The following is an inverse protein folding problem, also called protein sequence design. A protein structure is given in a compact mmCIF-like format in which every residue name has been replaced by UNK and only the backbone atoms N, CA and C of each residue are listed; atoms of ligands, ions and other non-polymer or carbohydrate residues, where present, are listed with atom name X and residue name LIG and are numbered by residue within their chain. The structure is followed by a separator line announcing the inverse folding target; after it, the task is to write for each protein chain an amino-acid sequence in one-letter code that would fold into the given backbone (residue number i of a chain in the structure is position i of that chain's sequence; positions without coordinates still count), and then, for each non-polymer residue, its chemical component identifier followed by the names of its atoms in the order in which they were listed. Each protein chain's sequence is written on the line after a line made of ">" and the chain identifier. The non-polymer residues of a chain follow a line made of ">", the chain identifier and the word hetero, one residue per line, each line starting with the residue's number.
data_IF_453812145483
#
_entry.id   IF_453812145483
#
_cell.length_a   1.000
_cell.length_b   1.000
_cell.length_c   1.000
_cell.angle_alpha   90.00
_cell.angle_beta   90.00
_cell.angle_gamma   90.00
#
_symmetry.space_group_name_H-M   'P 1'
#
loop_
_entity.id
_entity.type
_entity.pdbx_description
1 polymer ?
#
# COMPACT_ATOMS: atom_id res chain seq x y z
N UNK A 1 15.21 -74.91 -6.50
CA UNK A 1 14.22 -74.21 -6.66
C UNK A 1 14.35 -74.14 -5.07
N UNK A 2 14.30 -73.01 -4.51
CA UNK A 2 12.82 -72.17 -3.39
C UNK A 2 13.37 -71.19 -3.15
N UNK A 3 11.87 -70.34 -3.05
CA UNK A 3 11.32 -69.11 -2.97
C UNK A 3 12.32 -68.17 -2.15
N UNK A 4 12.22 -67.09 -2.96
CA UNK A 4 12.62 -65.59 -1.89
C UNK A 4 11.19 -64.67 -1.69
N UNK A 5 10.81 -64.52 -0.61
CA UNK A 5 10.02 -63.53 0.14
C UNK A 5 10.47 -61.93 -0.08
N UNK A 6 9.43 -61.73 -0.82
CA UNK A 6 9.80 -60.26 -1.04
C UNK A 6 9.18 -59.07 0.27
N UNK A 7 10.02 -58.73 0.99
CA UNK A 7 9.39 -57.86 2.14
C UNK A 7 9.08 -56.48 1.64
N UNK A 8 8.21 -56.47 2.15
CA UNK A 8 7.45 -54.90 1.92
C UNK A 8 8.92 -53.62 2.92
N UNK A 9 9.07 -52.88 2.00
CA UNK A 9 10.48 -51.42 2.40
C UNK A 9 9.12 -50.46 3.12
N UNK A 10 8.83 -50.61 4.72
CA UNK A 10 8.42 -49.29 5.06
C UNK A 10 9.38 -47.90 4.52
N UNK A 11 8.30 -47.06 4.01
CA UNK A 11 8.46 -45.85 4.14
C UNK A 11 9.06 -45.12 5.28
N UNK A 12 10.26 -44.74 4.71
CA UNK A 12 11.16 -44.08 6.31
C UNK A 12 11.04 -42.64 6.28
N UNK A 13 10.20 -42.17 6.64
CA UNK A 13 9.69 -40.55 6.93
C UNK A 13 10.87 -39.90 7.39
N UNK A 14 11.21 -38.93 6.46
CA UNK A 14 12.55 -37.73 6.55
C UNK A 14 12.47 -37.11 7.60
N UNK A 15 13.79 -37.23 8.06
CA UNK A 15 14.18 -36.35 9.57
C UNK A 15 13.26 -34.96 10.03
N UNK A 16 12.66 -35.14 10.88
CA UNK A 16 12.24 -33.66 11.35
C UNK A 16 13.26 -32.82 11.44
N UNK A 17 13.36 -30.83 11.04
CA UNK A 17 13.91 -30.31 11.10
C UNK A 17 14.75 -30.02 12.86
N UNK A 18 15.53 -30.18 12.73
CA UNK A 18 16.47 -30.15 14.01
C UNK A 18 16.19 -29.14 14.86
N UNK A 19 15.81 -28.86 16.00
CA UNK A 19 15.51 -27.29 16.61
C UNK A 19 16.46 -26.94 16.65
N UNK A 20 16.92 -25.40 15.92
CA UNK A 20 17.96 -24.75 15.93
C UNK A 20 17.60 -23.45 17.08
N UNK A 21 18.54 -23.20 17.70
CA UNK A 21 18.59 -22.27 18.40
C UNK A 21 18.62 -20.79 18.01
N UNK A 22 18.08 -20.00 19.17
CA UNK A 22 17.91 -18.35 18.57
C UNK A 22 18.88 -17.87 17.51
N UNK A 23 19.00 -17.05 17.20
CA UNK A 23 20.09 -16.30 16.49
C UNK A 23 20.81 -15.52 17.35
N UNK A 24 20.31 -14.86 18.31
CA UNK A 24 21.55 -13.90 19.12
C UNK A 24 22.07 -15.04 20.33
N UNK A 25 22.08 -16.04 20.73
CA UNK A 25 22.72 -18.05 20.68
C UNK A 25 23.70 -18.14 20.02
N UNK A 26 23.07 -18.28 18.57
CA UNK A 26 23.89 -19.10 17.39
C UNK A 26 25.19 -18.47 17.38
N UNK A 27 24.80 -16.52 17.53
CA UNK A 27 26.26 -15.74 17.24
C UNK A 27 27.06 -15.84 18.18
N UNK A 28 26.42 -15.69 19.33
CA UNK A 28 26.95 -15.83 20.68
C UNK A 28 27.45 -17.37 21.12
N UNK A 29 27.40 -17.83 20.30
CA UNK A 29 27.67 -19.77 20.38
C UNK A 29 27.56 -20.12 22.04
N UNK A 30 26.16 -19.41 22.19
CA UNK A 30 25.98 -19.70 23.54
C UNK A 30 24.83 -20.84 23.66
N UNK A 31 24.08 -21.65 24.73
CA UNK A 31 22.94 -22.40 24.95
C UNK A 31 22.18 -21.81 24.53
N UNK A 32 20.89 -22.04 24.22
CA UNK A 32 19.48 -21.59 23.92
C UNK A 32 18.47 -22.65 24.70
N UNK A 33 18.25 -21.88 25.39
CA UNK A 33 16.94 -22.71 26.21
C UNK A 33 15.47 -23.04 25.27
N UNK A 34 15.41 -22.59 23.84
CA UNK A 34 14.45 -22.82 22.89
C UNK A 34 12.72 -22.65 23.37
N UNK A 35 13.07 -21.90 24.57
CA UNK A 35 11.78 -21.33 24.64
C UNK A 35 11.39 -20.25 24.04
N UNK A 36 9.67 -19.87 23.84
CA UNK A 36 8.88 -19.01 22.90
C UNK A 36 8.19 -18.55 23.92
N UNK A 37 7.90 -16.64 23.38
CA UNK A 37 8.30 -15.90 22.22
C UNK A 37 9.93 -15.67 22.38
N UNK A 38 10.84 -15.54 23.73
CA UNK A 38 12.02 -15.46 24.26
C UNK A 38 12.81 -16.70 24.66
N UNK A 39 14.04 -16.96 24.56
CA UNK A 39 14.79 -17.53 25.45
C UNK A 39 15.55 -17.19 26.57
N UNK A 40 15.60 -17.67 27.63
CA UNK A 40 15.71 -17.30 29.05
C UNK A 40 16.96 -16.63 28.71
N UNK A 41 18.03 -16.84 28.28
CA UNK A 41 19.49 -16.11 27.86
C UNK A 41 19.30 -14.66 27.02
N UNK A 42 18.18 -14.56 26.16
CA UNK A 42 17.80 -13.15 25.39
C UNK A 42 16.80 -12.38 26.30
N UNK A 43 16.04 -12.97 27.18
CA UNK A 43 15.04 -12.61 28.40
C UNK A 43 15.94 -11.99 29.27
N UNK A 44 16.93 -12.64 29.99
CA UNK A 44 17.70 -12.49 31.06
C UNK A 44 18.92 -11.05 30.49
N UNK A 45 19.37 -10.78 29.48
CA UNK A 45 20.04 -9.57 29.08
C UNK A 45 19.27 -8.75 28.36
N UNK A 46 18.29 -8.73 28.38
CA UNK A 46 17.42 -7.68 27.19
C UNK A 46 17.72 -7.98 25.90
N UNK A 47 17.88 -8.70 24.96
CA UNK A 47 18.21 -9.01 23.99
C UNK A 47 16.87 -9.86 22.81
N UNK A 48 16.77 -9.23 21.52
CA UNK A 48 15.33 -9.77 20.68
C UNK A 48 15.81 -11.13 20.25
N UNK A 49 14.53 -11.74 20.70
CA UNK A 49 15.14 -13.74 20.33
C UNK A 49 14.26 -13.94 18.90
N UNK A 50 15.26 -14.02 17.83
CA UNK A 50 14.50 -14.35 16.87
C UNK A 50 15.20 -15.55 16.60
N UNK A 51 13.98 -16.47 15.73
CA UNK A 51 14.24 -17.96 15.01
C UNK A 51 13.91 -18.51 13.93
N UNK A 52 14.80 -19.03 12.82
CA UNK A 52 14.61 -19.18 11.28
C UNK A 52 13.46 -20.16 11.27
N UNK A 53 12.30 -19.74 10.50
CA UNK A 53 11.69 -20.36 9.78
C UNK A 53 12.08 -20.92 8.58
N UNK A 54 12.34 -22.30 8.26
CA UNK A 54 12.82 -22.60 6.89
C UNK A 54 11.53 -22.74 6.11
N UNK A 55 10.91 -21.90 5.15
CA UNK A 55 10.21 -22.31 4.18
C UNK A 55 10.60 -23.53 3.35
N UNK A 56 9.89 -24.40 2.80
CA UNK A 56 9.81 -25.64 2.15
C UNK A 56 9.81 -25.04 0.73
N UNK A 57 10.47 -24.79 -0.28
CA UNK A 57 10.16 -24.10 -1.29
C UNK A 57 9.71 -25.44 -2.65
N UNK A 58 8.94 -24.95 -3.21
CA UNK A 58 8.27 -25.80 -4.28
C UNK A 58 7.85 -24.21 -5.19
N UNK A 59 8.58 -23.94 -5.71
CA UNK A 59 8.11 -23.16 -7.33
C UNK A 59 9.68 -22.42 -7.79
N UNK A 60 10.19 -22.52 -8.61
CA UNK A 60 11.48 -22.38 -9.49
C UNK A 60 11.76 -20.91 -9.05
N UNK A 61 12.48 -20.17 -8.07
CA UNK A 61 13.09 -19.26 -8.29
C UNK A 61 14.17 -18.79 -9.24
N UNK A 62 13.99 -18.06 -10.14
CA UNK A 62 14.59 -17.39 -10.98
C UNK A 62 14.69 -15.77 -11.41
N UNK A 63 14.29 -15.31 -10.31
CA UNK A 63 13.74 -14.48 -9.87
C UNK A 63 15.20 -14.03 -9.04
N UNK A 64 16.55 -12.96 -9.44
CA UNK A 64 17.48 -12.57 -8.85
C UNK A 64 16.75 -11.55 -7.21
N UNK A 65 16.87 -11.76 -6.38
CA UNK A 65 16.60 -10.78 -5.12
C UNK A 65 16.62 -9.50 -5.92
N UNK A 66 15.93 -8.46 -5.85
CA UNK A 66 15.57 -7.24 -5.19
C UNK A 66 17.15 -6.29 -5.09
N UNK A 67 18.43 -5.93 -6.14
CA UNK A 67 19.19 -5.55 -5.88
C UNK A 67 19.17 -3.84 -5.03
N UNK A 68 19.12 -3.76 -4.43
CA UNK A 68 19.29 -2.41 -3.41
C UNK A 68 20.72 -1.73 -3.84
N UNK A 69 21.18 -1.91 -5.13
CA UNK A 69 22.54 -1.28 -5.39
C UNK A 69 21.60 -0.57 -6.49
N UNK A 70 21.19 1.15 -5.73
CA UNK A 70 20.69 2.18 -6.24
C UNK A 70 21.97 2.88 -5.82
N UNK A 71 21.87 4.10 -6.85
CA UNK A 71 22.55 5.33 -6.66
C UNK A 71 22.47 5.82 -5.14
N UNK A 72 23.25 5.89 -4.18
CA UNK A 72 23.08 6.60 -2.61
C UNK A 72 22.34 7.91 -2.71
N UNK A 73 22.34 8.71 -3.62
CA UNK A 73 21.60 10.14 -3.82
C UNK A 73 20.16 9.46 -3.85
N UNK A 74 19.45 8.35 -4.52
CA UNK A 74 18.54 8.15 -4.74
C UNK A 74 18.07 7.30 -3.58
N UNK A 75 18.67 6.36 -3.11
CA UNK A 75 18.41 6.25 -1.74
C UNK A 75 18.08 6.97 -0.98
N UNK A 76 18.88 8.08 -0.46
CA UNK A 76 18.86 9.19 -0.07
C UNK A 76 17.56 9.81 -0.10
N UNK A 77 17.43 10.51 -1.44
CA UNK A 77 15.90 11.09 -1.96
C UNK A 77 14.25 10.48 -1.00
N UNK A 78 14.34 9.03 -1.49
CA UNK A 78 13.57 7.70 -1.15
C UNK A 78 13.55 7.97 0.45
N UNK A 79 14.75 7.94 1.27
CA UNK A 79 14.83 7.96 2.69
C UNK A 79 13.88 8.75 3.12
N UNK A 80 14.35 10.27 2.09
CA UNK A 80 13.80 11.81 3.17
C UNK A 80 11.84 11.92 2.60
N UNK A 81 11.94 11.39 1.22
CA UNK A 81 10.44 11.19 1.18
C UNK A 81 9.74 10.05 2.39
N UNK A 82 10.14 8.95 2.49
CA UNK A 82 9.14 8.41 3.70
C UNK A 82 9.48 8.69 4.64
N UNK A 83 10.25 9.47 5.46
CA UNK A 83 10.03 9.95 6.31
C UNK A 83 8.77 10.84 6.57
N UNK A 84 9.07 11.98 5.54
CA UNK A 84 7.97 12.82 5.84
C UNK A 84 6.53 12.12 5.34
N UNK A 85 6.64 11.17 4.57
CA UNK A 85 5.20 10.27 4.58
C UNK A 85 4.63 9.64 6.12
N UNK A 86 5.62 9.28 6.47
CA UNK A 86 5.68 8.08 7.92
C UNK A 86 5.06 9.31 9.24
N UNK A 87 5.72 10.96 8.97
CA UNK A 87 5.89 11.57 10.23
C UNK A 87 4.75 12.63 9.80
N UNK A 88 3.63 12.31 8.69
CA UNK A 88 3.04 13.54 8.91
C UNK A 88 2.00 14.03 9.43
N UNK A 89 1.69 12.77 10.22
CA UNK A 89 0.42 12.59 11.42
C UNK A 89 0.45 13.39 12.64
N UNK A 90 2.16 14.53 12.45
CA UNK A 90 2.30 14.98 13.39
C UNK A 90 1.90 16.51 13.16
N UNK A 91 1.84 16.51 11.85
CA UNK A 91 1.38 17.73 11.58
C UNK A 91 -0.09 18.66 11.76
N UNK A 92 -0.88 17.63 12.10
CA UNK A 92 -2.19 17.93 12.79
C UNK A 92 -2.05 18.29 14.34
N UNK A 93 -1.25 18.09 14.64
CA UNK A 93 -0.48 18.09 16.38
C UNK A 93 0.44 19.35 16.88
N UNK A 94 1.41 19.67 15.46
CA UNK A 94 2.38 20.82 15.96
C UNK A 94 2.13 21.64 15.05
N UNK A 95 1.13 22.27 14.32
CA UNK A 95 0.79 23.21 13.44
C UNK A 95 2.21 23.72 12.56
N UNK A 96 2.95 23.27 11.83
CA UNK A 96 4.18 23.42 11.25
C UNK A 96 4.44 24.66 10.48
N UNK A 97 4.94 25.88 10.95
CA UNK A 97 5.45 26.69 10.07
C UNK A 97 5.73 26.77 8.86
N UNK A 98 4.91 27.18 7.91
CA UNK A 98 5.32 27.42 6.33
C UNK A 98 4.06 26.61 5.89
N UNK A 99 3.75 25.49 5.88
CA UNK A 99 2.77 24.51 5.62
C UNK A 99 1.16 24.96 5.32
N UNK A 100 0.69 24.80 3.84
CA UNK A 100 -0.47 25.50 3.37
C UNK A 100 -1.50 24.94 4.13
N UNK A 101 -2.69 25.21 4.87
CA UNK A 101 -3.77 24.28 4.87
C UNK A 101 -4.47 24.42 4.08
N UNK A 102 -5.60 23.24 3.64
CA UNK A 102 -6.23 22.67 2.98
C UNK A 102 -7.87 23.08 3.77
N UNK A 103 -8.47 23.89 2.64
CA UNK A 103 -9.51 24.94 3.09
C UNK A 103 -10.88 24.06 2.33
N UNK A 104 -11.26 22.29 3.07
CA UNK A 104 -12.14 22.14 2.47
C UNK A 104 -13.42 22.52 2.65
N UNK A 105 -14.74 22.47 1.83
CA UNK A 105 -16.04 22.54 1.98
C UNK A 105 -16.63 21.13 3.07
N UNK A 106 -17.61 21.75 3.59
CA UNK A 106 -18.66 20.35 3.64
C UNK A 106 -18.40 19.62 2.72
N UNK A 107 -19.36 20.03 1.65
CA UNK A 107 -19.91 19.60 0.25
C UNK A 107 -18.32 18.93 -0.65
N UNK A 108 -17.21 19.19 -0.03
CA UNK A 108 -16.13 18.45 -0.88
C UNK A 108 -15.74 17.58 -0.12
N UNK A 109 -15.61 17.04 1.12
CA UNK A 109 -15.57 16.20 2.47
C UNK A 109 -16.81 15.28 2.08
N UNK A 110 -17.97 15.46 2.13
CA UNK A 110 -18.73 14.43 1.73
C UNK A 110 -18.63 14.08 0.09
N UNK A 111 -18.86 14.59 -0.89
CA UNK A 111 -18.74 14.09 -2.34
C UNK A 111 -17.28 13.22 -1.92
N UNK A 112 -15.84 13.65 -1.36
CA UNK A 112 -14.53 12.86 -1.16
C UNK A 112 -15.30 11.37 -0.49
N UNK A 113 -15.68 11.40 1.16
CA UNK A 113 -16.32 10.65 1.71
C UNK A 113 -17.25 9.15 1.09
N UNK A 114 -17.99 10.19 0.24
CA UNK A 114 -19.20 9.03 -0.72
C UNK A 114 -18.21 8.39 -1.88
N UNK A 115 -17.32 8.73 -2.23
CA UNK A 115 -16.43 7.83 -3.43
C UNK A 115 -16.12 7.20 -2.29
N UNK A 116 -14.78 7.37 -1.42
CA UNK A 116 -14.03 6.65 -0.84
C UNK A 116 -14.47 4.92 -0.17
N UNK A 117 -16.04 5.94 0.33
CA UNK A 117 -16.91 4.25 1.27
C UNK A 117 -17.26 3.35 -0.07
N UNK A 118 -17.16 3.92 -1.42
CA UNK A 118 -17.57 2.97 -2.48
C UNK A 118 -16.52 2.07 -2.20
N UNK A 119 -15.42 2.52 -2.27
CA UNK A 119 -13.99 1.45 -2.32
C UNK A 119 -13.96 0.14 -1.84
N UNK A 120 -14.31 -0.03 -0.41
CA UNK A 120 -14.61 -1.27 0.02
C UNK A 120 -16.09 -2.36 -0.53
N UNK A 121 -16.88 -1.42 -0.97
CA UNK A 121 -17.99 -2.12 -1.40
C UNK A 121 -18.01 -2.76 -3.00
N UNK A 122 -17.17 -1.96 -4.00
CA UNK A 122 -16.66 -2.70 -4.93
C UNK A 122 -16.20 -3.91 -4.61
N UNK A 123 -15.26 -3.63 -4.12
CA UNK A 123 -14.42 -5.27 -3.83
C UNK A 123 -15.03 -6.62 -3.51
N UNK A 124 -16.56 -5.94 -3.11
CA UNK A 124 -17.26 -7.54 -3.13
C UNK A 124 -18.23 -7.78 -4.18
N UNK A 125 -17.79 -6.82 -5.15
CA UNK A 125 -18.54 -7.52 -6.52
C UNK A 125 -17.26 -8.04 -7.69
N UNK A 126 -17.77 -9.05 -8.33
CA UNK A 126 -17.22 -10.12 -9.01
C UNK A 126 -16.66 -9.47 -10.07
N UNK A 127 -17.22 -8.56 -10.89
CA UNK A 127 -16.96 -8.07 -11.96
C UNK A 127 -15.93 -6.75 -11.85
N UNK A 128 -15.74 -6.43 -10.93
CA UNK A 128 -15.28 -4.89 -11.06
C UNK A 128 -13.98 -5.00 -9.31
N UNK A 129 -13.29 -3.54 -9.92
CA UNK A 129 -12.21 -3.45 -8.47
C UNK A 129 -12.38 -2.42 -8.40
N UNK A 130 -12.04 -1.68 -7.21
CA UNK A 130 -11.58 -0.23 -6.95
C UNK A 130 -10.52 0.53 -7.66
N UNK A 131 -10.56 1.30 -8.02
CA UNK A 131 -9.22 2.28 -8.96
C UNK A 131 -7.78 1.83 -8.19
N UNK A 132 -8.31 1.56 -6.82
CA UNK A 132 -6.34 1.60 -6.57
C UNK A 132 -6.00 -0.03 -7.07
N UNK A 133 -6.53 -0.80 -7.24
CA UNK A 133 -6.21 -2.33 -7.60
C UNK A 133 -6.27 -2.99 -9.15
N UNK A 134 -5.22 -2.86 -9.48
CA UNK A 134 -5.21 -3.52 -10.56
C UNK A 134 -5.73 -4.87 -11.17
N UNK A 135 -6.50 -5.44 -12.57
CA UNK A 135 -6.60 -6.76 -13.10
C UNK A 135 -5.88 -7.65 -12.33
N UNK A 136 -4.11 -7.28 -13.13
CA UNK A 136 -3.41 -7.96 -12.54
C UNK A 136 -3.02 -8.43 -11.22
N UNK A 137 -3.53 -7.79 -10.31
CA UNK A 137 -2.95 -7.83 -8.82
C UNK A 137 -4.19 -8.89 -8.04
N UNK A 138 -5.73 -9.06 -9.03
CA UNK A 138 -6.66 -9.76 -8.86
C UNK A 138 -6.55 -11.11 -9.22
N UNK A 139 -6.27 -11.09 -10.50
CA UNK A 139 -5.70 -12.49 -11.10
C UNK A 139 -5.10 -13.52 -10.55
N UNK A 140 -4.02 -13.11 -9.57
CA UNK A 140 -3.33 -13.58 -8.68
C UNK A 140 -3.90 -13.53 -7.58
N UNK A 141 -4.85 -13.92 -6.27
CA UNK A 141 -5.69 -13.66 -5.55
C UNK A 141 -4.25 -13.52 -4.34
N UNK A 142 -3.26 -12.77 -4.19
CA UNK A 142 -2.14 -13.29 -2.92
C UNK A 142 -2.91 -12.92 -2.01
N UNK A 143 -2.28 -13.25 -0.29
CA UNK A 143 -3.02 -13.19 0.95
C UNK A 143 -1.99 -11.61 0.54
N UNK A 144 -2.24 -10.26 1.00
CA UNK A 144 -3.66 -10.56 1.85
C UNK A 144 -4.64 -9.93 1.34
N UNK A 145 -5.21 -9.45 0.10
CA UNK A 145 -6.30 -8.93 -0.37
C UNK A 145 -7.53 -9.95 -0.21
N UNK A 146 -7.29 -11.31 -0.92
CA UNK A 146 -7.96 -12.36 -0.80
C UNK A 146 -8.27 -12.23 0.66
N UNK A 147 -8.04 -12.16 1.88
CA UNK A 147 -8.29 -11.92 3.21
C UNK A 147 -9.14 -10.78 3.31
N UNK A 148 -8.96 -9.69 2.83
CA UNK A 148 -9.28 -8.30 2.51
C UNK A 148 -10.92 -8.70 2.21
N UNK A 149 -11.17 -9.26 0.93
CA UNK A 149 -12.71 -9.25 0.19
C UNK A 149 -13.48 -10.14 0.99
N UNK A 150 -12.65 -11.49 1.94
CA UNK A 150 -13.56 -12.51 2.53
C UNK A 150 -13.97 -12.12 3.81
N UNK A 151 -12.75 -10.94 4.68
CA UNK A 151 -13.46 -10.52 6.08
C UNK A 151 -14.44 -9.17 5.37
N UNK A 152 -14.60 -8.57 4.34
CA UNK A 152 -15.70 -7.28 4.34
C UNK A 152 -16.88 -8.44 3.81
N UNK A 153 -16.53 -9.40 2.92
CA UNK A 153 -18.05 -10.28 2.68
C UNK A 153 -18.76 -10.72 3.96
N UNK A 154 -17.73 -11.19 4.98
CA UNK A 154 -18.23 -11.74 6.38
C UNK A 154 -18.66 -10.75 7.31
N UNK A 155 -18.17 -8.99 7.55
CA UNK A 155 -18.98 -8.24 7.25
C UNK A 155 -20.59 -7.59 7.47
N UNK A 156 -20.64 -8.10 5.85
CA UNK A 156 -21.28 -7.64 5.55
C UNK A 156 -22.67 -8.58 5.67
N UNK A 157 -22.45 -10.06 5.57
CA UNK A 157 -23.31 -10.99 5.57
C UNK A 157 -23.07 -11.44 7.52
N UNK A 158 -22.94 -10.85 8.31
CA UNK A 158 -22.64 -11.20 9.94
C UNK A 158 -24.11 -11.37 10.13
N UNK A 159 -24.29 -12.88 11.59
CA UNK A 159 -25.44 -13.79 11.76
C UNK A 159 -25.89 -11.96 13.12
N UNK A 160 -26.79 -11.63 13.26
CA UNK A 160 -27.37 -10.88 14.58
C UNK A 160 -26.35 -11.64 15.84
N UNK A 161 -25.77 -10.72 16.46
CA UNK A 161 -25.04 -11.39 17.52
C UNK A 161 -23.70 -12.21 17.61
N UNK A 162 -23.28 -11.76 16.36
CA UNK A 162 -21.50 -12.26 16.00
C UNK A 162 -21.08 -10.87 15.49
N UNK A 163 -21.30 -9.72 15.79
CA UNK A 163 -20.74 -8.57 15.77
C UNK A 163 -19.20 -8.26 15.81
N UNK A 164 -19.33 -8.04 17.27
CA UNK A 164 -18.19 -8.62 18.16
C UNK A 164 -16.90 -9.25 17.47
N UNK A 165 -17.19 -10.67 17.00
CA UNK A 165 -16.48 -11.66 16.55
C UNK A 165 -15.67 -11.00 15.35
N UNK A 166 -16.75 -10.89 14.65
CA UNK A 166 -16.55 -10.26 13.26
C UNK A 166 -15.37 -9.16 13.20
N UNK A 167 -15.64 -8.34 14.09
CA UNK A 167 -14.94 -6.97 14.56
C UNK A 167 -13.60 -7.09 15.15
N UNK A 168 -13.65 -7.70 15.63
CA UNK A 168 -12.58 -8.40 16.84
C UNK A 168 -11.50 -9.76 15.37
N UNK A 169 -12.25 -9.92 14.55
CA UNK A 169 -11.32 -10.67 13.28
C UNK A 169 -10.67 -9.61 12.15
N UNK A 170 -11.63 -8.85 11.92
CA UNK A 170 -10.69 -7.68 11.26
C UNK A 170 -9.98 -6.97 11.68
N UNK A 171 -10.16 -6.32 13.01
CA UNK A 171 -9.05 -5.96 13.95
C UNK A 171 -7.65 -6.74 13.91
N UNK A 172 -7.74 -8.48 14.39
CA UNK A 172 -6.63 -8.59 14.12
C UNK A 172 -5.86 -8.85 12.98
N UNK A 173 -6.78 -8.84 12.03
CA UNK A 173 -6.32 -9.04 10.52
C UNK A 173 -5.45 -8.18 10.39
N UNK A 174 -5.67 -6.59 10.51
CA UNK A 174 -5.13 -5.10 10.18
C UNK A 174 -3.72 -5.24 10.98
N UNK A 175 -4.05 -5.59 12.41
CA UNK A 175 -2.69 -5.46 13.46
C UNK A 175 -1.52 -6.46 13.35
N UNK A 176 -2.10 -7.65 12.18
CA UNK A 176 -1.27 -8.71 11.70
C UNK A 176 -0.40 -7.80 10.21
N UNK A 177 -0.95 -7.04 9.78
CA UNK A 177 -0.70 -6.41 8.17
C UNK A 177 0.34 -5.74 8.69
N UNK A 178 0.60 -4.51 9.78
CA UNK A 178 1.67 -3.70 9.98
C UNK A 178 2.36 -4.41 10.62
N UNK A 179 2.15 -5.01 11.41
CA UNK A 179 3.08 -6.15 12.31
C UNK A 179 4.48 -6.98 11.13
N UNK A 180 4.28 -7.18 10.07
CA UNK A 180 4.61 -7.99 8.77
C UNK A 180 4.98 -7.37 7.96
N UNK A 181 4.63 -5.97 8.12
CA UNK A 181 4.71 -5.02 6.82
C UNK A 181 6.67 -5.04 6.36
N UNK A 182 7.75 -4.96 7.39
CA UNK A 182 8.72 -5.04 6.90
C UNK A 182 9.81 -6.39 6.71
N UNK A 183 8.60 -7.61 7.27
CA UNK A 183 9.22 -8.87 7.26
C UNK A 183 8.59 -9.19 5.88
N UNK A 184 7.75 -8.63 5.07
CA UNK A 184 7.52 -9.03 4.11
C UNK A 184 7.25 -8.04 2.57
N UNK A 185 7.74 -7.05 2.56
CA UNK A 185 7.94 -5.81 1.85
C UNK A 185 7.32 -5.95 0.41
N UNK A 186 7.37 -7.16 -0.05
CA UNK A 186 6.83 -7.82 -1.19
C UNK A 186 5.60 -7.83 -1.31
N UNK A 187 4.85 -7.98 -0.64
CA UNK A 187 3.72 -7.99 -0.50
C UNK A 187 3.09 -7.02 0.26
N UNK A 188 4.00 -5.94 0.90
CA UNK A 188 3.74 -4.51 0.79
C UNK A 188 2.28 -3.85 0.47
N UNK A 189 2.01 -3.30 -0.73
CA UNK A 189 1.42 -3.03 -1.53
C UNK A 189 -0.14 -3.51 -1.13
N UNK A 190 -0.22 -5.00 -1.29
CA UNK A 190 -1.48 -5.65 -1.31
C UNK A 190 -2.01 -5.73 0.16
N UNK A 191 -0.72 -5.28 1.28
CA UNK A 191 -1.37 -5.17 2.51
C UNK A 191 -1.30 -3.32 2.74
N UNK A 192 -0.66 -2.94 2.39
CA UNK A 192 -1.22 -1.36 2.73
C UNK A 192 -2.74 -0.93 1.96
N UNK A 193 -3.11 -1.82 0.58
CA UNK A 193 -4.45 -1.46 0.17
C UNK A 193 -5.47 -2.39 0.83
N UNK A 194 -4.96 -3.55 1.65
CA UNK A 194 -5.67 -4.32 2.45
C UNK A 194 -6.32 -3.39 3.31
N UNK A 195 -5.45 -2.59 4.51
CA UNK A 195 -5.33 -2.00 6.01
C UNK A 195 -6.66 -0.86 5.14
N UNK A 196 -6.13 -0.26 4.16
CA UNK A 196 -6.98 0.97 3.74
C UNK A 196 -8.35 0.76 3.21
N UNK A 197 -8.91 -0.29 2.36
CA UNK A 197 -10.25 -0.75 2.95
C UNK A 197 -10.67 -0.91 3.57
N UNK A 198 -9.97 -1.94 5.09
CA UNK A 198 -10.60 -1.47 6.64
C UNK A 198 -10.95 -0.90 6.94
N UNK A 199 -9.73 0.05 7.16
CA UNK A 199 -9.68 1.83 8.03
C UNK A 199 -11.26 2.60 6.64
N UNK A 200 -11.21 2.52 5.79
CA UNK A 200 -12.54 2.74 5.25
C UNK A 200 -14.06 2.76 5.16
N UNK A 201 -13.60 1.10 5.40
CA UNK A 201 -15.35 0.52 5.79
C UNK A 201 -15.46 0.48 7.31
N UNK A 202 -14.45 0.95 8.37
CA UNK A 202 -14.65 0.81 9.40
C UNK A 202 -15.17 2.55 9.85
N UNK A 203 -14.57 3.53 9.33
CA UNK A 203 -14.37 5.05 9.68
C UNK A 203 -15.98 5.05 9.30
N UNK A 204 -16.62 4.97 8.41
CA UNK A 204 -17.41 5.04 7.30
C UNK A 204 -18.96 3.90 7.47
N UNK A 205 -18.55 3.15 8.57
CA UNK A 205 -19.56 2.38 9.27
C UNK A 205 -20.48 2.88 9.96
N UNK A 206 -22.00 2.44 10.07
CA UNK A 206 -23.08 3.06 10.95
C UNK A 206 -23.07 3.20 12.32
N UNK A 207 -22.30 1.81 12.62
CA UNK A 207 -21.54 1.34 13.86
C UNK A 207 -20.63 2.08 14.63
N UNK A 208 -20.97 2.77 15.24
CA UNK A 208 -20.53 4.02 16.49
C UNK A 208 -18.44 2.88 16.90
N UNK A 209 -19.23 2.09 17.52
CA UNK A 209 -17.86 1.33 17.48
C UNK A 209 -16.74 0.62 16.69
N UNK A 210 -17.55 0.55 15.52
CA UNK A 210 -16.72 -0.16 14.30
C UNK A 210 -16.24 1.59 13.97
N UNK A 211 -16.84 2.45 13.99
CA UNK A 211 -16.08 3.76 13.50
C UNK A 211 -14.77 4.39 14.30
N UNK A 212 -14.82 4.39 15.96
CA UNK A 212 -14.30 4.69 17.32
C UNK A 212 -13.12 3.66 16.77
N UNK A 213 -13.12 2.51 16.36
CA UNK A 213 -11.79 1.58 16.13
C UNK A 213 -10.47 2.50 15.07
N UNK A 214 -10.99 3.84 14.31
CA UNK A 214 -10.36 4.50 13.88
C UNK A 214 -9.74 5.77 14.10
N UNK A 215 -8.94 5.45 15.13
CA UNK A 215 -8.36 6.34 16.20
C UNK A 215 -6.69 6.81 15.41
N UNK A 216 -6.28 7.98 15.71
CA UNK A 216 -5.12 8.59 15.49
C UNK A 216 -3.89 6.76 15.41
N UNK A 217 -3.80 6.32 16.29
CA UNK A 217 -3.25 4.87 15.80
C UNK A 217 -3.13 4.28 14.88
N UNK A 218 -4.96 4.14 14.61
CA UNK A 218 -5.17 3.47 13.05
C UNK A 218 -4.14 4.10 11.56
N UNK A 219 -4.54 5.37 11.66
CA UNK A 219 -3.72 6.35 10.95
C UNK A 219 -2.50 6.46 10.98
N UNK A 220 -1.60 6.84 12.19
CA UNK A 220 -0.26 6.46 12.14
C UNK A 220 0.30 5.37 11.56
N UNK A 221 -0.45 3.85 11.94
CA UNK A 221 -0.22 2.89 11.02
C UNK A 221 -0.09 2.71 9.81
N UNK A 222 -1.44 3.48 9.36
CA UNK A 222 -1.56 3.56 7.17
C UNK A 222 -0.45 4.43 6.65
N UNK A 223 0.32 6.28 7.83
CA UNK A 223 1.62 6.76 7.39
C UNK A 223 2.91 5.62 7.73
N UNK A 224 2.90 4.77 8.44
CA UNK A 224 3.76 3.51 8.30
C UNK A 224 4.01 2.75 6.82
N UNK A 225 2.69 2.58 6.75
CA UNK A 225 2.40 1.37 5.85
C UNK A 225 2.97 2.55 3.94
N UNK A 226 2.29 3.48 4.31
CA UNK A 226 2.51 4.06 3.16
C UNK A 226 4.14 4.75 3.04
N UNK A 227 4.57 5.25 4.38
CA UNK A 227 6.15 5.02 4.11
C UNK A 227 7.09 3.94 3.50
N UNK A 228 6.63 2.71 4.22
CA UNK A 228 7.34 1.21 3.71
C UNK A 228 7.17 1.06 2.22
N UNK A 229 6.39 1.82 1.78
CA UNK A 229 5.51 1.50 0.08
C UNK A 229 6.67 2.51 -0.84
N UNK A 230 7.16 4.04 0.14
CA UNK A 230 7.81 4.59 -0.69
C UNK A 230 9.20 4.49 -0.60
N UNK A 231 10.18 3.47 0.05
CA UNK A 231 10.95 3.11 0.39
C UNK A 231 11.36 1.92 -0.67
N UNK A 232 10.44 1.54 -1.41
CA UNK A 232 10.37 0.90 -2.06
C UNK A 232 10.43 1.30 -3.77
N UNK A 233 9.95 2.66 -3.77
CA UNK A 233 10.47 3.18 -5.27
C UNK A 233 8.39 3.29 -5.55
N UNK A 234 8.49 4.60 -5.55
CA UNK A 234 6.88 5.24 -6.32
C UNK A 234 7.06 5.77 -7.92
N UNK A 235 8.18 5.93 -8.63
CA UNK A 235 8.24 5.70 -9.74
C UNK A 235 8.77 4.50 -10.25
N UNK A 236 7.73 4.42 -11.87
CA UNK A 236 8.31 3.39 -12.53
C UNK A 236 10.06 2.87 -13.03
N UNK A 237 10.26 1.93 -12.92
CA UNK A 237 11.55 1.92 -13.46
C UNK A 237 11.33 2.76 -15.28
N UNK A 238 13.09 2.68 -15.78
CA UNK A 238 13.18 2.52 -16.74
C UNK A 238 12.74 1.33 -17.81
N UNK A 239 11.60 1.47 -18.42
CA UNK A 239 11.16 0.44 -19.35
C UNK A 239 12.04 0.17 -20.51
N UNK A 240 13.24 1.01 -21.06
CA UNK A 240 14.42 0.56 -22.08
C UNK A 240 15.26 -0.61 -21.43
N UNK A 241 15.36 -1.14 -20.00
CA UNK A 241 16.15 -1.47 -19.45
C UNK A 241 15.71 -3.10 -18.77
N UNK A 242 14.62 -2.75 -18.19
CA UNK A 242 14.13 -3.51 -17.45
C UNK A 242 12.66 -5.08 -17.84
N UNK A 243 13.38 -5.83 -17.90
CA UNK A 243 12.89 -7.05 -18.61
C UNK A 243 10.93 -7.31 -17.67
N UNK A 244 10.78 -6.65 -16.66
CA UNK A 244 9.38 -6.79 -16.52
C UNK A 244 8.69 -5.66 -15.85
N UNK A 245 9.17 -4.83 -17.22
CA UNK A 245 8.84 -3.46 -17.42
C UNK A 245 7.40 -3.16 -17.13
N UNK A 246 6.24 -3.69 -17.86
CA UNK A 246 4.91 -3.94 -17.49
C UNK A 246 4.76 -4.05 -15.51
N UNK A 247 4.70 -4.96 -15.16
CA UNK A 247 4.78 -5.58 -13.81
C UNK A 247 4.84 -4.35 -12.51
N UNK A 248 6.21 -3.87 -13.37
CA UNK A 248 6.98 -2.95 -12.13
C UNK A 248 6.46 -1.86 -12.62
N UNK A 249 5.72 -1.25 -13.51
CA UNK A 249 4.45 -0.16 -13.88
C UNK A 249 3.52 -0.18 -13.43
N UNK A 250 3.14 -1.57 -13.22
CA UNK A 250 1.51 -1.83 -12.66
C UNK A 250 1.85 -1.21 -11.03
N UNK A 251 2.92 -1.66 -10.90
CA UNK A 251 2.82 -1.78 -9.17
C UNK A 251 3.05 -0.52 -8.53
N UNK A 252 4.27 0.50 -9.65
CA UNK A 252 4.27 1.90 -9.13
C UNK A 252 3.04 2.75 -9.51
N UNK A 253 2.08 2.79 -10.64
CA UNK A 253 1.38 2.99 -10.43
C UNK A 253 -0.22 2.89 -9.28
N UNK A 254 0.21 1.80 -9.09
CA UNK A 254 -0.82 0.83 -7.81
C UNK A 254 -0.93 1.61 -7.06
N UNK A 255 1.17 1.80 -5.90
CA UNK A 255 1.23 2.43 -4.92
C UNK A 255 0.76 3.88 -5.02
N UNK A 256 1.36 4.59 -6.04
CA UNK A 256 0.44 6.01 -6.39
C UNK A 256 -0.73 6.63 -6.18
N UNK A 257 -1.50 5.60 -6.68
CA UNK A 257 -3.31 5.91 -6.41
C UNK A 257 -3.43 4.73 -5.12
N UNK A 258 -2.93 4.23 -4.66
CA UNK A 258 -2.80 3.98 -3.22
C UNK A 258 -3.21 5.31 -2.62
N UNK A 259 -1.72 5.40 -2.29
CA UNK A 259 -1.32 6.66 -1.87
C UNK A 259 -2.03 7.76 -1.68
N UNK A 260 -2.43 8.14 -3.10
CA UNK A 260 -3.14 9.14 -2.97
C UNK A 260 -4.51 9.19 -2.46
N UNK A 261 -5.45 7.76 -2.65
CA UNK A 261 -6.53 7.39 -1.40
C UNK A 261 -6.22 7.68 -0.30
N UNK A 262 -5.05 7.13 0.63
CA UNK A 262 -5.00 6.84 1.57
C UNK A 262 -4.94 8.61 2.17
N UNK A 263 -4.37 9.68 1.28
CA UNK A 263 -3.77 10.79 1.53
C UNK A 263 -5.86 11.64 1.56
N UNK A 264 -6.68 10.95 0.33
CA UNK A 264 -7.67 11.62 0.87
C UNK A 264 -8.51 10.86 2.05
N UNK A 265 -8.26 9.68 2.14
CA UNK A 265 -9.02 9.58 3.20
C UNK A 265 -8.48 10.26 4.41
N UNK A 266 -7.14 10.59 4.67
CA UNK A 266 -6.38 11.36 6.14
C UNK A 266 -7.28 13.13 6.21
N UNK A 267 -7.52 13.42 4.53
CA UNK A 267 -8.31 14.60 4.74
C UNK A 267 -9.67 14.56 5.16
N UNK A 268 -10.40 13.41 5.34
CA UNK A 268 -11.98 13.26 5.76
C UNK A 268 -11.53 12.95 7.27
N UNK A 269 -10.57 12.31 7.41
CA UNK A 269 -10.73 11.91 9.02
C UNK A 269 -10.45 13.27 10.20
N UNK A 270 -9.48 13.74 9.25
CA UNK A 270 -8.93 15.13 10.01
C UNK A 270 -10.12 15.78 9.97
N UNK A 271 -10.46 16.53 8.51
CA UNK A 271 -12.17 17.17 8.95
C UNK A 271 -12.73 17.10 9.81
N UNK A 272 -13.07 15.35 9.93
CA UNK A 272 -14.65 14.75 10.35
C UNK A 272 -14.19 15.25 12.22
N UNK A 273 -12.80 15.21 12.12
CA UNK A 273 -12.41 15.00 13.61
C UNK A 273 -12.33 16.86 14.03
N UNK A 274 -12.37 17.59 13.13
CA UNK A 274 -12.44 19.28 13.68
C UNK A 274 -10.83 19.61 13.36
N UNK A 275 -10.05 18.35 12.94
CA UNK A 275 -8.34 18.74 12.65
C UNK A 275 -8.11 19.39 11.27
N UNK A 276 -6.84 20.37 11.12
CA UNK A 276 -6.40 20.82 10.04
C UNK A 276 -5.54 19.71 9.29
N UNK A 277 -5.90 19.20 7.80
CA UNK A 277 -4.88 19.16 6.51
C UNK A 277 -4.05 19.63 6.33
N UNK A 278 -2.75 19.60 5.53
CA UNK A 278 -2.25 20.74 5.34
C UNK A 278 -1.72 20.06 3.53
N UNK A 279 -1.10 20.83 2.94
CA UNK A 279 -0.85 20.55 1.15
C UNK A 279 0.34 19.51 1.70
N UNK A 280 0.19 18.54 0.74
CA UNK A 280 1.00 16.96 0.69
C UNK A 280 2.63 17.69 -0.27
N UNK A 281 3.07 18.62 -0.07
CA UNK A 281 4.37 19.15 -0.65
C UNK A 281 5.18 17.66 -1.09
N UNK A 282 5.44 16.86 0.42
CA UNK A 282 6.59 15.37 -0.48
C UNK A 282 5.82 14.84 -1.49
N UNK A 283 4.32 14.69 -1.90
CA UNK A 283 4.12 13.51 -2.62
C UNK A 283 4.34 15.07 -3.75
N UNK A 284 4.65 15.96 -4.43
CA UNK A 284 4.60 17.15 -5.45
C UNK A 284 5.18 16.90 -6.65
N UNK A 285 6.58 15.70 -6.37
CA UNK A 285 7.03 15.09 -7.65
C UNK A 285 6.67 14.12 -8.07
N UNK A 286 5.42 13.47 -7.79
CA UNK A 286 4.59 12.02 -8.20
C UNK A 286 3.66 12.86 -8.94
N UNK A 287 3.98 11.48 -10.53
CA UNK A 287 3.05 11.62 -11.64
C UNK A 287 1.89 11.70 -10.97
N UNK A 288 0.66 12.61 -12.20
CA UNK A 288 -0.69 12.20 -11.72
C UNK A 288 -1.02 11.06 -12.37
N UNK A 289 -2.04 10.49 -11.96
CA UNK A 289 -2.61 8.99 -12.61
C UNK A 289 -2.59 9.26 -14.04
N UNK A 290 -1.96 7.69 -14.06
CA UNK A 290 -2.23 7.26 -15.86
C UNK A 290 -3.25 7.44 -16.48
N UNK A 291 -3.01 7.84 -17.48
CA UNK A 291 -4.77 8.11 -18.68
C UNK A 291 -5.21 6.10 -18.62
N UNK A 292 -6.77 6.71 -18.78
CA UNK A 292 -7.30 5.17 -18.81
C UNK A 292 -7.04 3.94 -19.25
N UNK A 293 -6.20 4.28 -20.81
CA UNK A 293 -6.02 3.03 -21.59
C UNK A 293 -4.86 2.66 -20.80
N UNK A 294 -3.72 3.11 -20.43
CA UNK A 294 -2.75 2.69 -19.99
C UNK A 294 -3.12 1.95 -18.39
N UNK A 295 -3.85 1.81 -17.79
CA UNK A 295 -4.23 1.40 -15.97
C UNK A 295 -5.23 -0.03 -16.73
N UNK A 296 -5.71 0.28 -18.14
CA UNK A 296 -7.02 -0.41 -18.18
C UNK A 296 -6.21 -1.81 -18.92
N UNK A 297 -5.18 -1.52 -19.38
CA UNK A 297 -4.47 -2.67 -20.79
C UNK A 297 -4.56 -3.51 -19.94
N UNK A 298 -5.20 -4.99 -20.47
CA UNK A 298 -5.01 -6.18 -19.92
C UNK A 298 -3.63 -6.93 -20.33
N UNK A 299 -2.87 -6.48 -21.41
CA UNK A 299 -1.84 -7.49 -22.31
C UNK A 299 -0.69 -6.71 -21.59
N UNK A 300 0.47 -7.07 -22.16
CA UNK A 300 2.04 -5.96 -22.11
C UNK A 300 1.79 -5.42 -23.67
N UNK A 301 1.27 -6.01 -24.53
CA UNK A 301 1.49 -5.61 -26.23
C UNK A 301 0.44 -4.33 -26.07
N UNK A 302 -1.04 -4.45 -25.26
CA UNK A 302 -1.39 -2.90 -25.40
C UNK A 302 -1.23 -2.29 -24.42
N UNK A 303 -0.72 -2.66 -23.32
CA UNK A 303 0.17 -1.52 -22.29
C UNK A 303 1.45 -1.16 -22.95
N UNK A 304 2.39 -1.76 -23.95
CA UNK A 304 3.50 -1.12 -24.58
C UNK A 304 2.79 0.34 -25.66
N UNK A 305 1.85 0.02 -26.21
CA UNK A 305 1.17 0.42 -27.16
C UNK A 305 0.86 1.77 -25.80
N UNK A 306 0.51 1.83 -25.66
CA UNK A 306 -0.55 3.29 -24.72
C UNK A 306 0.77 3.73 -23.70
N UNK A 307 1.97 2.80 -23.90
CA UNK A 307 3.09 3.78 -22.60
C UNK A 307 3.77 4.37 -23.88
N UNK A 308 4.04 3.95 -24.83
CA UNK A 308 4.71 4.84 -25.97
C UNK A 308 4.00 5.67 -26.19
N UNK A 309 2.66 5.52 -26.44
CA UNK A 309 1.36 6.96 -26.43
C UNK A 309 1.91 8.30 -25.65
N UNK A 310 2.04 7.68 -23.87
CA UNK A 310 2.03 8.77 -23.21
C UNK A 310 3.55 9.58 -23.04
N UNK A 311 4.39 8.50 -23.45
CA UNK A 311 6.06 8.93 -23.43
C UNK A 311 5.93 10.09 -24.61
N UNK A 312 5.91 9.66 -25.39
CA UNK A 312 5.03 10.13 -26.73
C UNK A 312 4.38 11.92 -26.68
N UNK A 313 3.73 11.88 -25.52
CA UNK A 313 2.69 12.62 -25.34
C UNK A 313 3.72 13.81 -23.98
N UNK A 314 4.57 13.27 -23.71
CA UNK A 314 4.93 13.91 -22.57
C UNK A 314 6.68 13.70 -22.52
N UNK A 315 7.25 14.13 -22.87
CA UNK A 315 8.47 13.67 -23.28
C UNK A 315 9.63 14.09 -22.42
N UNK A 316 9.43 15.30 -21.54
CA UNK A 316 10.05 16.15 -20.53
C UNK A 316 9.50 16.20 -19.36
N UNK A 317 8.44 16.60 -19.40
CA UNK A 317 7.37 17.07 -18.17
C UNK A 317 6.35 16.50 -18.39
N UNK A 318 6.17 15.39 -17.94
CA UNK A 318 4.59 14.63 -17.30
C UNK A 318 4.21 15.48 -16.21
N UNK A 319 2.60 15.70 -16.49
CA UNK A 319 1.70 16.16 -14.91
C UNK A 319 2.23 15.63 -13.94
N UNK A 320 2.92 16.63 -12.98
CA UNK A 320 2.38 15.71 -11.79
C UNK A 320 1.44 16.43 -10.27
N UNK A 321 1.68 15.91 -9.32
CA UNK A 321 0.73 16.35 -8.22
C UNK A 321 0.64 17.77 -7.63
N UNK A 322 1.81 18.20 -7.97
CA UNK A 322 1.94 19.40 -7.13
C UNK A 322 1.66 20.79 -8.92
N UNK A 323 1.10 20.17 -10.01
CA UNK A 323 0.45 20.72 -10.89
C UNK A 323 -0.90 21.14 -10.14
N UNK A 324 -1.36 20.79 -9.57
CA UNK A 324 -2.97 20.64 -9.31
C UNK A 324 -3.20 21.38 -8.11
N UNK A 325 -1.69 22.40 -7.59
CA UNK A 325 -2.04 23.31 -6.57
C UNK A 325 -2.07 24.43 -6.46
N UNK A 326 -2.48 25.61 -5.81
CA UNK A 326 -2.23 27.02 -5.58
C UNK A 326 -0.88 27.40 -6.17
N UNK A 327 -0.40 28.06 -7.25
CA UNK A 327 0.83 28.64 -7.78
C UNK A 327 0.61 30.30 -7.75
N UNK A 328 1.99 31.15 -7.21
CA UNK A 328 1.51 32.34 -7.22
C UNK A 328 1.91 33.71 -8.53
N UNK A 329 1.88 32.44 -9.81
CA UNK A 329 2.43 33.11 -10.74
C UNK A 329 1.84 33.11 -12.23
N UNK A 330 1.56 33.85 -12.96
CA UNK A 330 1.08 33.58 -14.29
C UNK A 330 1.58 32.82 -15.60
N UNK A 331 3.26 32.85 -15.82
CA UNK A 331 3.78 32.59 -16.93
C UNK A 331 3.59 31.22 -16.73
N UNK A 332 4.16 30.71 -15.61
CA UNK A 332 4.43 29.20 -15.12
C UNK A 332 2.72 28.70 -15.60
N UNK A 333 1.56 29.75 -15.18
CA UNK A 333 0.48 28.97 -14.56
C UNK A 333 -0.19 29.02 -15.81
N UNK A 334 0.28 29.15 -17.18
CA UNK A 334 -0.26 29.45 -18.95
C UNK A 334 -0.05 27.93 -19.05
N UNK A 335 1.27 27.84 -19.22
CA UNK A 335 1.76 25.92 -19.42
C UNK A 335 1.55 25.00 -18.19
N UNK A 336 1.57 25.32 -17.06
CA UNK A 336 0.93 24.41 -16.32
C UNK A 336 -0.85 23.71 -16.62
N UNK A 337 -1.34 25.42 -16.79
CA UNK A 337 -2.89 25.00 -16.99
C UNK A 337 -2.75 23.71 -18.30
N UNK A 338 -2.10 24.33 -19.46
CA UNK A 338 -1.72 23.34 -20.75
C UNK A 338 -2.10 22.11 -20.63
N UNK A 339 -0.95 21.71 -19.15
CA UNK A 339 -0.50 20.52 -19.13
C UNK A 339 -1.60 19.85 -18.46
N UNK A 340 -2.49 20.42 -17.40
CA UNK A 340 -3.30 19.76 -16.73
C UNK A 340 -4.64 19.55 -17.78
N UNK A 341 -5.16 20.36 -18.07
CA UNK A 341 -5.78 20.88 -19.79
C UNK A 341 -5.73 19.28 -20.65
N UNK A 342 -5.00 19.40 -20.72
CA UNK A 342 -4.25 17.77 -21.87
C UNK A 342 -4.56 16.50 -21.09
N UNK A 343 -3.90 16.74 -19.53
CA UNK A 343 -4.17 15.49 -18.94
C UNK A 343 -5.86 14.77 -18.66
N UNK A 344 -6.51 15.97 -18.11
CA UNK A 344 -7.53 15.62 -18.16
C UNK A 344 -8.06 14.97 -19.47
N UNK A 345 -7.91 15.09 -20.66
CA UNK A 345 -8.75 14.98 -21.66
C UNK A 345 -8.49 13.09 -21.53
N UNK A 346 -7.54 12.70 -21.21
CA UNK A 346 -7.56 11.00 -20.79
C UNK A 346 -7.68 10.69 -19.60
N UNK A 347 -8.08 11.27 -18.26
CA UNK A 347 -8.05 10.88 -17.09
C UNK A 347 -9.08 9.90 -17.05
N UNK A 348 -8.89 9.22 -16.16
CA UNK A 348 -9.75 8.27 -15.44
C UNK A 348 -10.58 8.64 -14.91
N UNK A 349 -11.40 7.66 -14.33
CA UNK A 349 -12.55 8.19 -13.17
C UNK A 349 -11.80 8.45 -11.79
N UNK A 350 -10.36 7.73 -11.37
CA UNK A 350 -10.05 8.21 -10.45
C UNK A 350 -9.00 9.36 -10.48
N UNK A 351 -8.32 9.84 -11.83
CA UNK A 351 -7.84 10.73 -12.10
C UNK A 351 -9.33 12.22 -12.31
N UNK A 352 -9.55 12.01 -12.27
CA UNK A 352 -11.44 13.11 -12.42
C UNK A 352 -11.85 13.36 -11.05
N UNK A 353 -11.69 12.40 -10.23
CA UNK A 353 -12.02 12.04 -8.78
C UNK A 353 -11.08 13.19 -8.19
N UNK A 354 -9.67 13.02 -7.87
CA UNK A 354 -8.83 13.74 -7.58
C UNK A 354 -8.44 14.87 -7.87
N UNK A 355 -8.80 15.32 -9.63
CA UNK A 355 -8.63 16.50 -10.12
C UNK A 355 -9.93 17.28 -8.99
N UNK A 356 -10.84 17.02 -9.24
CA UNK A 356 -12.35 17.41 -8.68
C UNK A 356 -11.89 18.12 -7.01
N UNK A 357 -11.28 16.77 -6.02
CA UNK A 357 -11.32 17.09 -5.17
C UNK A 357 -10.00 18.32 -5.39
N UNK A 358 -8.73 18.32 -5.82
CA UNK A 358 -7.80 19.38 -5.36
C UNK A 358 -8.10 20.80 -6.06
N UNK A 359 -9.02 20.99 -7.00
CA UNK A 359 -9.41 21.81 -8.00
C UNK A 359 -9.92 22.82 -6.56
N UNK A 360 -10.99 21.79 -6.35
CA UNK A 360 -11.85 22.59 -4.99
C UNK A 360 -11.27 23.06 -4.15
N UNK A 361 -10.70 22.38 -3.44
CA UNK A 361 -9.40 22.82 -1.75
C UNK A 361 -8.42 24.06 -2.10
N UNK A 362 -8.18 24.06 -3.71
CA UNK A 362 -7.44 25.13 -3.99
C UNK A 362 -7.77 26.61 -5.16
N UNK A 363 -8.51 26.97 -4.92
CA UNK A 363 -9.39 27.50 -5.35
C UNK A 363 -9.96 28.91 -5.03
N UNK A 364 -9.59 29.50 -3.38
CA UNK A 364 -9.63 29.98 -2.25
C UNK A 364 -8.75 31.54 -2.67
#
# INVERSE_FOLDING_TARGET
>A
MPASRKKSKSNKLAPTSRKKSCLNCSEAKARCSLQRPNCSRCQARGLVCGYFVAVSHSIPDDSPPPTLVGDPAVLEMASRGSVQIGSRWLDALITPPGKIPKNFSSRTIQHMARVLKSYPKVMLKDEALPPIVHPFQAAAPQQPLANCRSLLHMWENKAPGSELLVRETVWREMSRLVAEVWLRIHYGLIAFQAYLFYSIHLFFSTDSDSSAMIDTVTMINLQELAAAMSLTGLHAPDVQHTPLAWESWIIAEAKRRTLYTMYMFDNAWNFLHDTTSYIATELGNLPLPARKGLWAASTKETWEIEYNRSVAEWPSHPPRLEDLWPHPSDVVASERRARIDRWVESADEFGMFLFAVSSITHDA
#
